data_IF_964223918400
#
_entry.id   IF_964223918400
#
_cell.length_a   1.000
_cell.length_b   1.000
_cell.length_c   1.000
_cell.angle_alpha   90.00
_cell.angle_beta   90.00
_cell.angle_gamma   90.00
#
_symmetry.space_group_name_H-M   'P 1'
#
loop_
_entity.id
_entity.type
_entity.pdbx_description
1 polymer ?
#
# COMPACT_ATOMS: atom_id res chain seq x y z
N UNK A 1 -14.63 10.08 19.61
CA UNK A 1 -14.64 9.61 18.51
C UNK A 1 -14.69 7.90 17.98
N UNK A 2 -15.60 7.51 17.63
CA UNK A 2 -16.14 6.13 17.70
C UNK A 2 -15.01 5.26 16.35
N UNK A 3 -14.62 4.26 16.87
CA UNK A 3 -13.88 3.72 16.10
C UNK A 3 -14.12 3.36 15.21
N UNK A 4 -15.50 3.54 14.85
CA UNK A 4 -16.45 2.37 13.31
C UNK A 4 -16.37 3.57 12.45
N UNK A 5 -16.38 4.71 12.70
CA UNK A 5 -16.49 6.07 11.87
C UNK A 5 -14.76 5.88 11.44
N UNK A 6 -14.18 5.67 12.40
CA UNK A 6 -12.49 6.15 11.78
C UNK A 6 -12.28 4.70 10.93
N UNK A 7 -12.48 3.46 11.23
CA UNK A 7 -12.58 2.33 9.97
C UNK A 7 -13.01 3.61 8.77
N UNK A 8 -14.20 3.35 8.55
CA UNK A 8 -14.99 3.54 7.45
C UNK A 8 -14.18 4.87 7.18
N UNK A 9 -13.97 5.59 7.23
CA UNK A 9 -13.40 7.22 6.68
C UNK A 9 -11.86 6.57 6.63
N UNK A 10 -10.96 6.04 7.01
CA UNK A 10 -9.55 5.79 6.57
C UNK A 10 -8.68 4.76 6.22
N UNK A 11 -10.05 3.47 6.13
CA UNK A 11 -9.27 1.95 5.85
C UNK A 11 -10.26 1.44 4.88
N UNK A 12 -12.25 1.67 5.10
CA UNK A 12 -12.88 1.37 4.02
C UNK A 12 -13.33 2.20 3.00
N UNK A 13 -12.80 3.41 3.10
CA UNK A 13 -13.20 4.25 1.88
C UNK A 13 -12.59 3.66 0.39
N UNK A 14 -14.01 3.96 -0.38
CA UNK A 14 -13.41 3.47 -1.71
C UNK A 14 -12.74 4.36 -2.52
N UNK A 15 -12.97 5.32 -2.08
CA UNK A 15 -12.51 6.61 -2.82
C UNK A 15 -10.97 7.08 -2.86
N UNK A 16 -10.58 6.48 -1.61
CA UNK A 16 -8.94 6.57 -1.36
C UNK A 16 -8.04 5.47 -1.97
N UNK A 17 -8.37 4.55 -2.77
CA UNK A 17 -7.60 3.63 -3.78
C UNK A 17 -7.46 4.55 -4.85
N UNK A 18 -8.31 5.05 -5.30
CA UNK A 18 -7.54 6.34 -6.46
C UNK A 18 -7.35 6.92 -6.46
N UNK A 19 -7.42 7.58 -5.25
CA UNK A 19 -6.27 9.39 -4.82
C UNK A 19 -5.27 8.69 -4.49
N UNK A 20 -4.58 7.59 -4.01
CA UNK A 20 -3.25 6.79 -3.68
C UNK A 20 -3.17 6.72 -4.75
N UNK A 21 -3.61 5.98 -5.98
CA UNK A 21 -3.03 5.98 -7.32
C UNK A 21 -2.77 7.11 -7.85
N UNK A 22 -3.09 8.17 -7.68
CA UNK A 22 -2.99 9.31 -8.63
C UNK A 22 -1.54 10.31 -7.95
N UNK A 23 -1.47 9.81 -6.40
CA UNK A 23 -0.93 10.64 -5.83
C UNK A 23 0.70 10.23 -5.66
N UNK A 24 0.66 8.47 -6.10
CA UNK A 24 1.86 7.62 -6.23
C UNK A 24 2.54 7.98 -7.65
N UNK A 25 1.42 8.14 -8.78
CA UNK A 25 1.68 8.71 -10.24
C UNK A 25 2.29 9.97 -10.59
N UNK A 26 1.61 10.88 -9.32
CA UNK A 26 2.63 12.14 -9.12
C UNK A 26 4.32 12.32 -8.93
N UNK A 27 4.50 10.79 -8.10
CA UNK A 27 5.94 10.90 -7.47
C UNK A 27 6.77 10.27 -8.23
N UNK A 28 7.65 10.73 -9.28
CA UNK A 28 8.43 10.31 -10.69
C UNK A 28 9.68 9.05 -10.05
N UNK A 29 9.98 8.92 -8.75
CA UNK A 29 10.82 7.57 -7.84
C UNK A 29 9.99 6.42 -7.76
N UNK A 30 8.29 6.41 -7.98
CA UNK A 30 7.56 5.91 -7.72
C UNK A 30 7.29 5.10 -8.97
N UNK A 31 6.83 6.27 -9.79
CA UNK A 31 6.56 5.11 -11.56
C UNK A 31 7.92 4.92 -12.23
N UNK A 32 9.31 5.32 -11.90
CA UNK A 32 10.68 4.57 -11.96
C UNK A 32 10.07 3.32 -11.56
N UNK A 33 10.43 3.07 -10.05
CA UNK A 33 10.20 1.56 -9.71
C UNK A 33 8.93 0.96 -10.04
N UNK A 34 8.23 1.56 -10.00
CA UNK A 34 6.97 0.78 -10.59
C UNK A 34 7.55 -0.19 -12.31
N UNK A 35 8.12 1.03 -13.21
CA UNK A 35 8.33 0.54 -14.44
C UNK A 35 9.61 -0.62 -14.11
N UNK A 36 10.64 -0.22 -12.92
CA UNK A 36 11.66 -1.33 -12.97
C UNK A 36 11.30 -2.88 -12.32
N UNK A 37 9.63 -2.64 -11.94
CA UNK A 37 9.23 -3.98 -11.18
C UNK A 37 8.29 -4.54 -12.08
N UNK A 38 7.89 -3.90 -13.27
CA UNK A 38 7.14 -4.58 -13.98
C UNK A 38 8.05 -4.99 -15.39
N UNK A 39 8.80 -4.76 -15.80
CA UNK A 39 10.00 -5.03 -16.24
C UNK A 39 10.59 -6.70 -15.77
N UNK A 40 11.00 -6.73 -15.02
CA UNK A 40 11.96 -7.67 -13.25
C UNK A 40 10.77 -8.82 -13.90
N UNK A 41 9.27 -8.25 -13.69
CA UNK A 41 8.32 -8.90 -13.20
C UNK A 41 8.34 -9.72 -14.59
N UNK A 42 7.84 -9.42 -16.06
CA UNK A 42 8.08 -9.92 -16.82
C UNK A 42 8.81 -10.99 -17.33
N UNK A 43 10.09 -10.25 -17.37
CA UNK A 43 11.42 -11.32 -17.48
C UNK A 43 11.01 -12.69 -17.05
N UNK A 44 10.85 -12.36 -15.30
CA UNK A 44 10.73 -13.39 -14.48
C UNK A 44 9.60 -14.77 -15.08
N UNK A 45 8.36 -14.05 -15.11
CA UNK A 45 6.82 -14.71 -15.95
C UNK A 45 7.44 -15.48 -16.83
N UNK A 46 8.37 -15.09 -17.53
CA UNK A 46 8.98 -15.50 -19.03
C UNK A 46 9.97 -16.74 -18.73
N UNK A 47 10.79 -16.77 -17.49
CA UNK A 47 11.36 -18.04 -17.06
C UNK A 47 11.05 -19.09 -16.50
N UNK A 48 9.82 -18.74 -15.10
CA UNK A 48 8.98 -19.63 -14.57
C UNK A 48 8.07 -20.08 -15.11
N UNK A 49 7.36 -19.23 -16.11
CA UNK A 49 5.61 -19.73 -16.29
C UNK A 49 5.05 -19.07 -15.58
N UNK A 50 3.72 -18.71 -16.16
CA UNK A 50 2.21 -18.00 -15.75
C UNK A 50 2.41 -18.56 -14.41
N UNK A 51 2.00 -19.59 -14.39
CA UNK A 51 1.45 -20.35 -13.18
C UNK A 51 2.06 -20.43 -11.96
N UNK A 52 3.77 -20.75 -12.12
CA UNK A 52 4.16 -20.17 -10.70
C UNK A 52 4.85 -18.89 -10.78
N UNK A 53 4.67 -18.03 -11.64
CA UNK A 53 4.79 -16.28 -11.38
C UNK A 53 3.37 -15.95 -10.35
N UNK A 54 2.30 -16.45 -11.44
CA UNK A 54 1.04 -16.06 -10.12
C UNK A 54 1.05 -16.06 -8.49
N UNK A 55 1.41 -17.18 -8.74
CA UNK A 55 1.69 -18.06 -7.11
C UNK A 55 2.83 -17.02 -6.31
N UNK A 56 3.22 -17.21 -6.80
CA UNK A 56 4.68 -15.79 -6.36
C UNK A 56 4.55 -14.65 -5.91
N UNK A 57 3.54 -13.74 -7.44
CA UNK A 57 3.55 -12.81 -7.27
C UNK A 57 2.04 -12.48 -5.84
N UNK A 58 1.05 -13.51 -5.92
CA UNK A 58 0.27 -13.43 -4.89
C UNK A 58 0.53 -13.85 -3.76
N UNK A 59 1.52 -14.54 -3.06
CA UNK A 59 2.06 -14.31 -1.72
C UNK A 59 3.43 -13.15 -1.90
N UNK A 60 3.93 -12.46 -2.49
CA UNK A 60 4.70 -11.32 -2.27
C UNK A 60 3.36 -10.16 -2.16
N UNK A 61 2.68 -9.84 -3.03
CA UNK A 61 1.29 -9.30 -2.34
C UNK A 61 0.97 -9.26 -1.44
N UNK A 62 0.47 -10.16 -1.10
CA UNK A 62 -0.04 -10.13 0.34
C UNK A 62 0.84 -9.63 1.48
N UNK A 63 2.29 -10.01 1.60
CA UNK A 63 2.81 -9.83 2.61
C UNK A 63 3.47 -8.40 2.54
N UNK A 64 3.34 -7.54 1.24
CA UNK A 64 3.58 -6.42 0.86
C UNK A 64 2.44 -5.44 1.85
N UNK A 65 1.29 -6.11 1.37
CA UNK A 65 0.13 -5.49 1.80
C UNK A 65 -0.20 -5.55 3.33
N UNK A 66 -0.19 -6.49 4.22
CA UNK A 66 0.27 -6.69 5.24
C UNK A 66 1.43 -5.55 5.86
N UNK A 67 2.30 -5.67 5.50
CA UNK A 67 3.71 -4.82 6.46
C UNK A 67 3.53 -3.36 5.81
N UNK A 68 2.78 -2.93 4.53
CA UNK A 68 2.54 -1.21 3.86
C UNK A 68 1.02 -1.13 5.10
N UNK A 69 -0.09 -2.04 5.38
CA UNK A 69 -1.12 -1.91 6.81
C UNK A 69 0.00 -1.55 7.80
N UNK A 70 0.77 -2.69 8.61
CA UNK A 70 1.49 -1.95 9.59
C UNK A 70 2.04 -0.79 9.83
N UNK A 71 2.49 -0.84 8.75
CA UNK A 71 3.50 0.99 8.70
C UNK A 71 2.42 1.87 8.65
N UNK A 72 1.09 1.94 7.48
CA UNK A 72 0.10 2.79 7.98
C UNK A 72 -0.61 3.08 9.71
N UNK A 73 -1.05 2.11 9.96
CA UNK A 73 -1.51 2.15 11.57
C UNK A 73 -0.26 2.73 12.73
N UNK A 74 0.54 2.02 12.60
CA UNK A 74 1.94 2.84 13.20
C UNK A 74 1.88 4.13 13.11
N UNK A 75 1.88 4.72 11.95
CA UNK A 75 1.82 6.25 11.20
C UNK A 75 0.70 6.93 11.97
N UNK A 76 -0.80 6.13 11.87
CA UNK A 76 -1.80 6.60 12.42
C UNK A 76 -1.69 6.57 14.03
N UNK A 77 -0.67 6.06 14.63
CA UNK A 77 -1.31 5.48 16.16
C UNK A 77 0.18 7.11 16.56
N UNK A 78 0.91 7.39 16.30
CA UNK A 78 1.59 8.48 16.15
C UNK A 78 1.47 10.08 15.98
N UNK A 79 0.31 9.88 14.88
CA UNK A 79 -0.71 10.99 14.56
C UNK A 79 -1.32 11.20 15.72
N UNK A 80 -2.37 10.09 16.15
CA UNK A 80 -2.72 10.40 17.08
C UNK A 80 -2.77 10.86 18.49
N UNK A 81 -1.50 10.17 19.02
CA UNK A 81 -0.71 10.63 20.45
C UNK A 81 -0.31 12.05 19.78
N UNK A 82 0.08 12.49 18.94
CA UNK A 82 0.62 14.30 18.87
C UNK A 82 -0.79 14.66 18.80
N UNK A 83 -1.89 14.67 18.08
CA UNK A 83 -2.69 15.07 18.08
C UNK A 83 -3.21 15.34 20.09
N UNK A 84 -3.20 13.94 20.78
CA UNK A 84 -3.54 14.48 22.25
C UNK A 84 -2.71 15.40 22.58
N UNK A 85 -1.44 15.09 22.56
CA UNK A 85 -0.33 16.20 23.56
C UNK A 85 -0.41 17.18 23.07
N UNK A 86 -0.69 17.74 21.90
CA UNK A 86 -1.54 18.91 21.22
C UNK A 86 -2.72 19.74 21.67
N UNK A 87 -3.49 18.85 21.91
CA UNK A 87 -4.93 19.39 22.56
C UNK A 87 -5.07 19.22 23.42
N UNK A 88 -4.01 19.04 24.69
CA UNK A 88 -3.95 19.03 26.06
C UNK A 88 -5.18 18.60 26.81
#
# INVERSE_FOLDING_TARGET
>A
MNQTILQILFLDNPEIPAEIASFCNSLPKYVQAEQEYNQAAQELAGLIGYEQFSRFEEALNWHLAAEARACYLFGLGLRQKLLRELAG
#
